data_IF_822830166522
#
_entry.id   IF_822830166522
#
_cell.length_a   1.000
_cell.length_b   1.000
_cell.length_c   1.000
_cell.angle_alpha   90.00
_cell.angle_beta   90.00
_cell.angle_gamma   90.00
#
_symmetry.space_group_name_H-M   'P 1'
#
loop_
_entity.id
_entity.type
_entity.pdbx_description
1 polymer ?
#
# COMPACT_ATOMS: atom_id res chain seq x y z
N UNK A 1 -2.38 -26.97 53.63
CA UNK A 1 -1.44 -26.22 52.87
C UNK A 1 -1.39 -27.28 51.19
N UNK A 2 -1.98 -28.49 51.41
CA UNK A 2 -1.93 -28.86 50.02
C UNK A 2 -3.28 -28.33 49.03
N UNK A 3 -3.91 -27.81 49.46
CA UNK A 3 -5.35 -27.48 48.52
C UNK A 3 -4.87 -26.23 47.77
N UNK A 4 -4.11 -24.80 48.79
CA UNK A 4 -3.30 -24.04 48.05
C UNK A 4 -2.43 -24.23 46.78
N UNK A 5 -1.59 -25.71 46.70
CA UNK A 5 -0.87 -25.56 45.91
C UNK A 5 -1.44 -25.91 44.48
N UNK A 6 -2.22 -27.20 44.48
CA UNK A 6 -3.26 -27.16 43.53
C UNK A 6 -4.14 -26.35 43.05
N UNK A 7 -4.75 -25.25 43.83
CA UNK A 7 -5.02 -24.01 42.81
C UNK A 7 -3.93 -23.27 42.05
N UNK A 8 -2.77 -23.16 42.45
CA UNK A 8 -1.54 -22.28 42.13
C UNK A 8 -1.63 -22.69 40.78
N UNK A 9 -1.06 -24.29 40.66
CA UNK A 9 -0.62 -25.07 39.25
C UNK A 9 -1.83 -24.92 38.57
N UNK A 10 -3.21 -25.36 38.79
CA UNK A 10 -4.41 -24.71 37.71
C UNK A 10 -4.44 -23.66 37.08
N UNK A 11 -4.07 -22.55 38.12
CA UNK A 11 -3.82 -21.23 37.49
C UNK A 11 -3.32 -21.02 36.02
N UNK A 12 -1.79 -21.44 36.40
CA UNK A 12 -0.62 -21.52 35.40
C UNK A 12 -0.66 -22.55 34.50
N UNK A 13 -1.80 -23.43 34.55
CA UNK A 13 -1.79 -24.52 33.27
C UNK A 13 -2.64 -23.88 32.60
N UNK A 14 -3.69 -22.90 32.75
CA UNK A 14 -4.56 -22.25 32.01
C UNK A 14 -4.11 -20.68 31.49
N UNK A 15 -2.95 -20.81 31.05
CA UNK A 15 -2.16 -19.51 30.48
C UNK A 15 -1.82 -20.55 28.84
N UNK A 16 -3.09 -20.62 28.18
CA UNK A 16 -3.07 -20.79 26.74
C UNK A 16 -2.35 -19.22 26.64
N UNK A 17 -1.14 -19.82 25.40
CA UNK A 17 -0.05 -18.81 24.96
C UNK A 17 -1.36 -18.43 23.85
N UNK A 18 -1.68 -17.11 24.05
CA UNK A 18 -2.93 -16.86 23.34
C UNK A 18 -1.99 -16.47 21.91
N UNK A 19 -1.75 -17.17 20.99
CA UNK A 19 -0.26 -17.40 19.91
C UNK A 19 -0.90 -16.27 19.13
N UNK A 20 -0.52 -14.79 19.07
CA UNK A 20 -0.64 -13.44 18.45
C UNK A 20 -0.85 -13.46 17.18
N UNK A 21 -1.59 -14.49 16.43
CA UNK A 21 -1.44 -14.35 15.10
C UNK A 21 -0.57 -13.14 14.20
N UNK A 22 0.58 -13.36 13.53
CA UNK A 22 0.88 -11.97 13.57
C UNK A 22 0.81 -11.94 11.97
N UNK A 23 0.13 -11.01 11.51
CA UNK A 23 -0.28 -10.59 9.99
C UNK A 23 0.67 -11.36 9.42
N UNK A 24 0.59 -11.79 8.23
CA UNK A 24 1.57 -12.32 7.11
C UNK A 24 0.94 -11.67 6.31
N UNK A 25 1.88 -11.00 5.27
CA UNK A 25 1.19 -10.13 4.06
C UNK A 25 2.30 -10.36 2.77
N UNK A 26 2.05 -10.77 1.90
CA UNK A 26 2.65 -10.33 0.66
C UNK A 26 2.54 -9.03 -0.12
N UNK A 27 3.16 -8.12 -0.06
CA UNK A 27 3.16 -7.01 -1.23
C UNK A 27 3.96 -7.12 -2.37
N UNK A 28 3.02 -7.09 -3.64
CA UNK A 28 3.52 -7.27 -4.88
C UNK A 28 3.72 -5.66 -5.64
N UNK A 29 4.69 -5.60 -6.12
CA UNK A 29 4.60 -4.26 -6.64
C UNK A 29 5.98 -3.66 -6.70
N UNK A 30 6.37 -2.47 -7.33
CA UNK A 30 7.24 -1.31 -7.76
C UNK A 30 7.99 -0.99 -6.50
N UNK A 31 9.24 -0.72 -6.64
CA UNK A 31 10.10 0.08 -6.11
C UNK A 31 10.82 1.43 -6.82
N UNK A 32 10.76 2.37 -6.15
CA UNK A 32 11.62 3.43 -7.16
C UNK A 32 13.02 4.26 -5.98
N UNK A 33 13.23 5.16 -6.47
CA UNK A 33 14.31 6.53 -5.86
C UNK A 33 13.62 7.50 -6.13
N UNK A 34 13.03 8.40 -5.34
CA UNK A 34 12.37 9.38 -5.97
C UNK A 34 13.08 10.49 -5.77
N UNK A 35 13.42 11.39 -6.88
CA UNK A 35 14.99 12.39 -7.05
C UNK A 35 14.13 13.89 -6.74
N UNK A 36 13.79 14.45 -6.16
CA UNK A 36 13.20 15.61 -6.16
C UNK A 36 13.91 16.74 -5.78
N UNK A 37 13.90 17.88 -6.71
CA UNK A 37 14.45 19.19 -6.55
C UNK A 37 13.24 20.18 -6.28
N UNK A 38 13.41 20.96 -5.07
CA UNK A 38 12.78 22.10 -4.58
C UNK A 38 13.07 23.39 -4.89
N UNK A 39 12.43 24.01 -5.97
CA UNK A 39 12.95 25.23 -6.39
C UNK A 39 11.80 26.69 -6.12
N UNK A 40 12.13 27.75 -6.55
CA UNK A 40 11.37 28.32 -6.33
C UNK A 40 10.06 28.82 -7.11
N UNK A 41 10.31 28.26 -8.13
CA UNK A 41 9.28 28.06 -9.54
C UNK A 41 9.61 26.59 -10.22
N UNK A 42 8.52 26.15 -11.16
CA UNK A 42 8.50 25.42 -12.07
C UNK A 42 9.64 26.05 -13.53
N UNK A 43 10.31 25.28 -13.67
CA UNK A 43 11.15 25.96 -15.31
C UNK A 43 10.25 25.44 -16.39
N UNK A 44 9.76 26.77 -17.41
CA UNK A 44 9.16 26.49 -18.64
C UNK A 44 9.91 25.74 -19.72
N UNK A 45 9.36 25.43 -20.97
CA UNK A 45 9.92 24.70 -21.67
C UNK A 45 11.40 25.27 -22.53
N UNK A 46 12.26 24.45 -22.34
CA UNK A 46 13.01 25.41 -23.02
C UNK A 46 14.02 26.39 -21.91
N UNK A 47 13.82 26.45 -20.96
CA UNK A 47 14.80 27.39 -19.62
C UNK A 47 15.52 26.31 -18.80
N UNK A 48 16.39 27.23 -18.45
CA UNK A 48 17.17 26.42 -17.66
C UNK A 48 17.08 27.56 -16.09
N UNK A 49 16.88 26.74 -15.24
CA UNK A 49 16.79 27.80 -13.90
C UNK A 49 17.95 27.29 -12.79
N UNK A 50 18.55 28.27 -12.15
CA UNK A 50 19.30 28.16 -11.42
C UNK A 50 19.90 27.97 -9.53
N UNK A 51 20.00 27.34 -9.15
CA UNK A 51 19.06 27.17 -7.46
C UNK A 51 18.55 26.45 -7.00
N UNK A 52 17.64 25.93 -5.90
CA UNK A 52 17.06 24.84 -5.24
C UNK A 52 17.49 23.87 -4.31
N UNK A 53 16.91 23.32 -3.98
CA UNK A 53 17.65 22.09 -2.99
C UNK A 53 17.20 20.62 -3.10
N UNK A 54 18.10 19.84 -3.93
CA UNK A 54 18.20 18.52 -4.07
C UNK A 54 17.90 17.52 -3.07
N UNK A 55 17.05 16.84 -3.13
CA UNK A 55 17.29 15.32 -2.70
C UNK A 55 16.79 13.91 -3.10
N UNK A 56 17.15 12.98 -2.07
CA UNK A 56 16.50 11.61 -2.73
C UNK A 56 15.58 10.94 -1.77
N UNK A 57 14.61 10.33 -1.77
CA UNK A 57 13.53 9.69 -1.04
C UNK A 57 13.83 8.33 -1.80
N UNK A 58 13.71 6.84 -0.79
CA UNK A 58 13.41 5.84 -1.32
C UNK A 58 11.75 6.02 -1.71
N UNK A 59 10.60 5.68 -2.62
CA UNK A 59 9.75 5.61 -3.13
C UNK A 59 9.32 4.14 -3.51
N UNK A 60 8.26 4.61 -4.36
CA UNK A 60 7.11 3.39 -5.04
C UNK A 60 6.16 3.01 -4.65
N UNK A 61 5.17 3.01 -5.19
CA UNK A 61 3.45 2.36 -4.19
C UNK A 61 3.84 0.99 -3.33
N UNK A 62 4.58 0.09 -4.34
CA UNK A 62 5.14 -1.19 -3.43
C UNK A 62 5.64 -1.32 -2.25
N UNK A 63 6.73 -0.46 -2.17
CA UNK A 63 7.83 -0.91 -1.53
C UNK A 63 7.02 0.32 -0.31
N UNK A 64 6.79 1.75 -0.30
CA UNK A 64 6.04 2.12 0.62
C UNK A 64 5.10 1.50 0.94
N UNK A 65 4.03 0.59 0.91
CA UNK A 65 3.03 -0.23 0.93
C UNK A 65 3.24 -1.42 1.89
N UNK A 66 4.89 -1.84 1.51
CA UNK A 66 5.43 -3.23 2.21
C UNK A 66 6.04 -2.56 3.86
N UNK A 67 6.51 -1.64 3.83
CA UNK A 67 7.52 -0.74 4.94
C UNK A 67 5.93 -0.01 5.63
N UNK A 68 5.14 0.60 5.11
CA UNK A 68 3.67 0.46 5.98
C UNK A 68 3.56 -0.67 6.99
N UNK A 69 3.36 -1.51 5.81
CA UNK A 69 2.44 -2.73 6.66
C UNK A 69 3.86 -3.41 7.53
N UNK A 70 4.72 -3.69 7.36
CA UNK A 70 5.84 -3.69 8.28
C UNK A 70 6.08 -3.02 9.71
N UNK A 71 6.16 -1.96 9.58
CA UNK A 71 6.07 -1.24 10.96
C UNK A 71 4.74 -1.11 11.76
N UNK A 72 3.58 -1.11 10.85
CA UNK A 72 2.46 -1.65 11.41
C UNK A 72 2.13 -2.92 12.12
N UNK A 73 3.12 -4.00 12.07
CA UNK A 73 3.23 -4.95 12.73
C UNK A 73 3.18 -6.36 11.95
N UNK A 74 3.10 -6.67 11.09
CA UNK A 74 2.96 -7.32 9.80
C UNK A 74 4.19 -8.38 9.67
N UNK A 75 4.24 -9.43 9.29
CA UNK A 75 5.48 -10.08 8.67
C UNK A 75 4.99 -9.99 7.24
N UNK A 76 6.13 -9.40 6.24
CA UNK A 76 5.76 -8.95 5.29
C UNK A 76 6.92 -9.34 4.40
N UNK A 77 6.36 -10.22 3.23
CA UNK A 77 7.22 -10.57 2.40
C UNK A 77 7.35 -9.70 1.14
N UNK A 78 8.29 -9.25 0.65
CA UNK A 78 8.24 -8.04 -0.65
C UNK A 78 8.79 -8.92 -2.25
N UNK A 79 7.60 -8.95 -2.65
CA UNK A 79 8.20 -9.40 -4.02
C UNK A 79 7.90 -8.01 -5.22
N UNK A 80 9.45 -8.20 -5.91
CA UNK A 80 9.62 -6.72 -6.56
C UNK A 80 10.75 -6.81 -7.51
N UNK A 81 11.37 -6.17 -8.54
CA UNK A 81 12.45 -6.13 -9.34
C UNK A 81 12.93 -5.10 -9.35
N UNK A 82 14.00 -4.92 -9.24
CA UNK A 82 15.50 -3.60 -9.09
C UNK A 82 16.33 -3.82 -10.02
N UNK A 83 16.76 -2.77 -10.44
CA UNK A 83 18.45 -2.89 -11.35
C UNK A 83 19.64 -3.48 -10.82
N UNK A 84 20.18 -4.10 -11.25
CA UNK A 84 22.01 -4.32 -10.36
C UNK A 84 22.59 -2.78 -10.56
N UNK A 85 22.26 -1.75 -10.05
CA UNK A 85 23.04 -0.58 -9.62
C UNK A 85 22.66 -0.08 -8.00
N UNK A 86 23.08 0.96 -7.70
CA UNK A 86 23.74 1.57 -6.23
C UNK A 86 21.73 1.85 -5.82
N UNK A 87 20.92 2.29 -6.73
CA UNK A 87 19.47 1.97 -6.24
C UNK A 87 19.23 1.25 -5.40
N UNK A 88 19.17 0.24 -6.28
CA UNK A 88 18.67 -1.36 -6.22
C UNK A 88 19.51 -1.53 -5.05
N UNK A 89 20.71 -1.77 -4.63
CA UNK A 89 21.15 -2.03 -3.66
C UNK A 89 20.92 -1.39 -2.09
N UNK A 90 20.58 -0.50 -2.24
CA UNK A 90 20.52 0.38 -1.05
C UNK A 90 18.73 0.56 -0.93
N UNK A 91 18.08 0.17 -1.96
CA UNK A 91 16.69 -0.19 -1.36
C UNK A 91 16.69 -1.65 -0.94
N UNK A 92 17.45 -2.10 -1.26
CA UNK A 92 17.87 -3.79 -0.38
C UNK A 92 17.76 -3.66 1.28
N UNK A 93 18.81 -2.98 1.24
CA UNK A 93 19.27 -3.08 2.86
C UNK A 93 18.19 -1.85 3.41
N UNK A 94 17.47 -1.11 2.90
CA UNK A 94 16.67 -0.23 3.60
C UNK A 94 15.44 -0.92 4.27
N UNK A 95 15.00 -2.39 3.20
CA UNK A 95 13.58 -3.23 3.42
C UNK A 95 14.34 -4.28 4.24
N UNK A 96 15.42 -4.81 4.44
CA UNK A 96 16.18 -5.44 5.60
C UNK A 96 15.80 -4.99 7.06
N UNK A 97 16.60 -3.15 6.94
CA UNK A 97 16.60 -2.34 7.89
C UNK A 97 15.00 -2.83 8.89
N UNK A 98 13.90 -2.98 7.55
CA UNK A 98 12.87 -2.67 8.03
C UNK A 98 12.07 -4.14 8.53
N UNK A 99 13.41 -5.17 8.62
CA UNK A 99 12.32 -6.40 8.97
C UNK A 99 11.55 -7.07 7.26
N UNK A 100 11.65 -6.41 6.60
CA UNK A 100 11.29 -7.26 5.42
C UNK A 100 11.74 -8.27 4.61
N UNK A 101 10.95 -9.68 4.35
CA UNK A 101 11.66 -10.92 3.39
C UNK A 101 12.40 -9.85 2.15
N UNK A 102 13.18 -9.67 1.80
CA UNK A 102 13.61 -9.82 0.69
C UNK A 102 14.22 -11.21 -0.42
N UNK A 103 13.39 -12.06 -0.45
CA UNK A 103 13.82 -13.45 -0.84
C UNK A 103 13.33 -13.40 -2.34
N UNK A 104 12.34 -12.51 -2.34
CA UNK A 104 11.53 -12.52 -3.88
C UNK A 104 11.80 -11.45 -4.36
N UNK A 105 12.79 -10.42 -4.14
CA UNK A 105 13.21 -9.06 -4.75
C UNK A 105 14.24 -9.41 -5.47
N UNK A 106 13.80 -9.62 -6.92
CA UNK A 106 14.78 -10.30 -8.38
C UNK A 106 15.17 -8.87 -8.60
N UNK A 107 16.58 -9.34 -9.46
CA UNK A 107 17.43 -8.62 -9.58
C UNK A 107 17.37 -8.30 -11.17
N UNK A 108 17.40 -7.56 -12.18
CA UNK A 108 17.28 -7.41 -13.83
C UNK A 108 18.87 -6.82 -13.60
N UNK A 109 19.28 -7.43 -15.06
CA UNK A 109 20.62 -7.35 -15.04
C UNK A 109 20.59 -6.09 -16.22
N UNK A 110 19.35 -5.91 -17.14
CA UNK A 110 19.40 -4.82 -18.34
C UNK A 110 19.02 -3.63 -17.98
N UNK A 111 18.01 -3.76 -16.93
CA UNK A 111 17.10 -2.21 -16.77
C UNK A 111 17.66 -1.95 -15.21
N UNK A 112 17.97 -0.51 -15.58
CA UNK A 112 18.29 -0.08 -14.12
C UNK A 112 17.09 0.02 -13.28
N UNK A 113 17.15 0.23 -11.53
CA UNK A 113 16.32 0.64 -11.10
C UNK A 113 15.19 1.50 -11.45
N UNK A 114 14.23 1.83 -10.76
CA UNK A 114 13.43 2.67 -10.94
C UNK A 114 13.40 3.44 -10.52
N UNK A 115 13.34 4.54 -11.27
CA UNK A 115 13.53 6.53 -10.42
C UNK A 115 12.39 7.58 -11.21
N UNK A 116 11.74 8.38 -10.22
CA UNK A 116 10.91 9.23 -10.22
C UNK A 116 11.95 10.64 -10.02
N UNK A 117 11.11 11.25 -11.36
CA UNK A 117 12.06 12.67 -11.01
C UNK A 117 10.78 13.83 -10.51
N UNK A 118 11.61 14.73 -9.54
CA UNK A 118 9.83 15.43 -8.86
C UNK A 118 10.36 17.27 -8.81
N UNK A 119 9.80 17.57 -9.36
CA UNK A 119 10.62 19.17 -9.19
C UNK A 119 9.26 19.75 -8.44
N UNK A 120 9.25 20.72 -7.62
CA UNK A 120 8.37 21.07 -6.54
C UNK A 120 8.61 22.66 -6.24
N UNK A 121 7.82 23.13 -6.62
CA UNK A 121 8.09 24.62 -6.24
C UNK A 121 7.69 25.34 -4.97
N UNK A 122 7.70 26.69 -4.98
CA UNK A 122 7.61 27.34 -3.22
C UNK A 122 5.89 27.11 -3.36
N UNK A 123 5.26 26.86 -3.82
CA UNK A 123 3.27 26.48 -3.58
C UNK A 123 3.58 25.47 -3.57
N UNK A 124 4.28 24.22 -3.79
CA UNK A 124 3.88 23.07 -3.18
C UNK A 124 3.21 22.19 -4.48
N UNK A 125 3.28 22.59 -5.99
CA UNK A 125 2.89 22.29 -7.09
C UNK A 125 4.44 21.86 -7.58
N UNK A 126 4.13 20.10 -8.23
CA UNK A 126 5.17 19.37 -8.92
C UNK A 126 4.56 19.14 -10.09
N UNK A 127 5.89 18.89 -10.69
CA UNK A 127 5.67 17.92 -11.84
C UNK A 127 6.78 16.61 -11.98
N UNK A 128 6.29 15.55 -12.07
CA UNK A 128 6.83 14.41 -11.63
C UNK A 128 6.81 13.27 -12.90
N UNK A 129 7.93 13.03 -12.99
CA UNK A 129 8.29 11.78 -14.60
C UNK A 129 8.74 10.37 -14.04
N UNK A 130 8.03 9.50 -14.16
CA UNK A 130 8.55 8.18 -13.41
C UNK A 130 9.15 7.17 -14.89
N UNK A 131 10.44 6.68 -14.44
CA UNK A 131 10.81 6.00 -15.54
C UNK A 131 11.04 4.37 -14.55
N UNK A 132 10.02 3.20 -14.82
CA UNK A 132 9.98 2.51 -13.86
C UNK A 132 10.90 1.37 -14.09
N UNK A 133 12.12 1.55 -14.92
CA UNK A 133 12.89 0.73 -15.01
C UNK A 133 12.69 -0.65 -14.65
N UNK A 134 13.44 -1.53 -13.85
CA UNK A 134 13.37 -2.79 -13.36
C UNK A 134 12.06 -3.28 -13.39
N UNK A 135 11.09 -2.69 -12.36
CA UNK A 135 9.71 -2.52 -12.13
C UNK A 135 8.88 -3.36 -13.28
N UNK A 136 9.05 -2.15 -14.73
CA UNK A 136 8.77 -3.03 -15.22
C UNK A 136 8.87 -4.42 -16.05
N UNK A 137 9.90 -5.11 -15.66
CA UNK A 137 10.23 -6.15 -15.75
C UNK A 137 9.79 -7.40 -15.36
N UNK A 138 9.22 -7.15 -13.68
CA UNK A 138 8.53 -7.93 -13.11
C UNK A 138 7.68 -8.98 -13.48
N UNK A 139 7.98 -10.47 -13.71
CA UNK A 139 7.30 -11.21 -14.91
C UNK A 139 6.61 -12.60 -14.25
N UNK A 140 5.58 -13.03 -15.04
CA UNK A 140 4.80 -14.16 -14.37
C UNK A 140 5.69 -15.23 -13.79
N UNK A 141 6.79 -15.77 -14.60
CA UNK A 141 8.25 -16.19 -14.13
C UNK A 141 8.36 -15.83 -12.78
N UNK A 142 9.00 -14.50 -11.99
CA UNK A 142 9.17 -14.18 -10.78
C UNK A 142 7.95 -14.37 -9.76
N UNK A 143 6.78 -14.52 -9.82
CA UNK A 143 5.91 -14.37 -9.23
C UNK A 143 5.27 -16.01 -9.05
N UNK A 144 5.72 -16.89 -10.65
CA UNK A 144 5.85 -18.44 -9.85
C UNK A 144 6.97 -18.64 -9.16
N UNK A 145 8.08 -18.13 -9.11
CA UNK A 145 8.82 -18.87 -8.09
C UNK A 145 8.79 -18.48 -6.62
N UNK A 146 7.99 -17.18 -6.25
CA UNK A 146 7.18 -16.91 -5.05
C UNK A 146 5.57 -17.79 -4.76
N UNK A 147 5.42 -18.62 -5.43
CA UNK A 147 3.70 -19.18 -5.35
C UNK A 147 3.60 -19.67 -4.12
N UNK A 148 4.98 -20.44 -3.43
CA UNK A 148 4.61 -21.34 -2.31
C UNK A 148 4.56 -20.08 -1.13
N UNK A 149 4.66 -18.36 -1.05
CA UNK A 149 5.06 -17.94 -0.29
C UNK A 149 3.77 -17.41 -0.53
N UNK A 150 3.45 -17.77 -1.13
CA UNK A 150 1.99 -16.81 -1.75
C UNK A 150 0.95 -17.81 -1.11
N UNK A 151 0.82 -19.24 -1.10
CA UNK A 151 0.32 -19.84 -0.50
C UNK A 151 0.02 -19.67 1.37
N UNK A 152 1.27 -18.91 2.04
CA UNK A 152 1.15 -18.97 3.59
C UNK A 152 1.16 -17.91 3.85
N UNK A 153 0.46 -16.96 3.31
CA UNK A 153 0.04 -15.72 3.77
C UNK A 153 -1.35 -15.32 4.01
N UNK A 154 -2.20 -14.63 4.76
CA UNK A 154 -3.22 -13.82 4.54
C UNK A 154 -3.59 -13.24 3.61
N UNK A 155 -2.79 -12.29 3.10
CA UNK A 155 -3.48 -11.39 2.46
C UNK A 155 -2.29 -10.66 1.15
N UNK A 156 -2.59 -10.42 0.08
CA UNK A 156 -2.15 -9.98 -0.94
C UNK A 156 -2.32 -8.34 -1.53
N UNK A 157 -0.86 -7.59 -1.37
CA UNK A 157 -1.31 -6.61 -1.44
C UNK A 157 -0.64 -5.85 -2.63
N UNK A 158 -1.41 -5.37 -3.37
CA UNK A 158 -1.13 -5.05 -5.10
C UNK A 158 -1.25 -3.90 -5.73
N UNK A 159 -0.67 -2.76 -6.17
CA UNK A 159 -1.08 -1.88 -7.17
C UNK A 159 -0.33 -2.17 -8.35
N UNK A 160 -0.35 -0.62 -9.25
CA UNK A 160 -0.25 -0.89 -10.80
C UNK A 160 1.08 -0.02 -11.29
N UNK A 161 1.59 -0.17 -10.94
CA UNK A 161 3.51 0.22 -11.17
C UNK A 161 4.37 -0.73 -11.44
N UNK A 162 3.70 -1.90 -11.70
CA UNK A 162 4.04 -3.06 -11.80
C UNK A 162 3.23 -3.77 -13.59
N UNK A 163 3.89 -4.58 -14.04
CA UNK A 163 2.80 -5.14 -15.61
C UNK A 163 2.08 -5.71 -15.07
N UNK A 164 0.84 -4.99 -15.62
CA UNK A 164 -0.60 -5.33 -15.51
C UNK A 164 -0.84 -6.60 -15.81
N UNK A 165 -0.40 -7.35 -16.70
CA UNK A 165 -0.61 -8.99 -17.12
C UNK A 165 -0.18 -9.99 -15.85
N UNK A 166 0.95 -9.29 -15.02
CA UNK A 166 1.53 -10.01 -13.67
C UNK A 166 1.07 -9.34 -12.35
N UNK A 167 0.17 -8.84 -12.33
CA UNK A 167 -1.15 -8.45 -11.25
C UNK A 167 -1.71 -9.40 -11.53
N UNK A 168 -2.48 -9.33 -12.91
CA UNK A 168 -3.79 -10.48 -12.96
C UNK A 168 -3.37 -11.59 -12.61
N UNK A 169 -2.16 -11.98 -13.11
CA UNK A 169 -1.66 -13.59 -12.86
C UNK A 169 -1.39 -13.94 -11.53
N UNK A 170 -0.62 -12.73 -10.90
CA UNK A 170 -0.65 -13.05 -9.49
C UNK A 170 -2.31 -12.88 -8.54
N UNK A 171 -2.74 -12.24 -8.70
CA UNK A 171 -4.41 -12.35 -8.30
C UNK A 171 -4.86 -13.49 -8.79
N UNK A 172 -4.68 -14.02 -9.62
CA UNK A 172 -5.58 -15.49 -10.34
C UNK A 172 -4.79 -16.66 -9.16
N UNK A 173 -3.38 -16.59 -9.15
CA UNK A 173 -2.51 -17.22 -7.95
C UNK A 173 -3.20 -17.29 -6.69
N UNK A 174 -3.21 -16.25 -6.35
CA UNK A 174 -3.94 -15.68 -4.78
C UNK A 174 -5.17 -16.33 -4.38
N UNK A 175 -6.14 -16.02 -5.64
CA UNK A 175 -7.63 -16.93 -5.60
C UNK A 175 -7.57 -18.01 -5.83
N UNK A 176 -7.02 -18.98 -6.21
CA UNK A 176 -6.39 -20.30 -6.84
C UNK A 176 -6.65 -20.93 -5.14
N UNK A 177 -5.52 -20.23 -3.80
CA UNK A 177 -5.59 -20.91 -2.85
C UNK A 177 -6.38 -19.89 -1.83
N UNK A 178 -7.25 -19.25 -1.94
CA UNK A 178 -8.13 -18.67 -1.11
C UNK A 178 -7.27 -17.64 0.01
N UNK A 179 -6.64 -17.14 -0.68
CA UNK A 179 -5.82 -15.43 0.06
C UNK A 179 -6.71 -14.28 -0.77
N UNK A 180 -6.79 -13.51 0.37
CA UNK A 180 -8.03 -12.20 0.54
C UNK A 180 -6.70 -11.11 -0.58
N UNK A 181 -7.34 -10.81 -1.74
CA UNK A 181 -6.34 -9.61 -2.55
C UNK A 181 -7.08 -8.40 -2.27
N UNK A 182 -6.15 -7.36 -2.13
CA UNK A 182 -6.52 -6.16 -2.03
C UNK A 182 -5.76 -5.19 -3.05
N UNK A 183 -6.28 -4.58 -3.20
CA UNK A 183 -5.80 -3.76 -4.92
C UNK A 183 -6.21 -2.30 -4.77
N UNK A 184 -4.99 -1.62 -4.78
CA UNK A 184 -4.68 -0.25 -4.07
C UNK A 184 -5.09 0.05 -6.41
N UNK A 185 -5.56 0.32 -7.09
CA UNK A 185 -5.62 0.59 -8.23
C UNK A 185 -5.42 1.93 -9.20
N UNK A 186 -3.91 2.18 -8.26
CA UNK A 186 -3.01 3.17 -8.78
C UNK A 186 -1.40 2.81 -9.48
N UNK A 187 -0.70 3.70 -10.46
CA UNK A 187 -1.91 4.77 -11.02
C UNK A 187 -2.93 4.03 -11.39
N UNK A 188 -4.22 5.06 -11.82
CA UNK A 188 -5.21 4.68 -12.63
C UNK A 188 -4.97 3.98 -14.06
N UNK A 189 -5.80 3.03 -14.00
CA UNK A 189 -5.66 2.24 -15.74
C UNK A 189 -6.80 1.15 -15.52
N UNK A 190 -7.18 1.19 -16.89
CA UNK A 190 -8.54 0.44 -17.12
C UNK A 190 -8.16 -1.62 -16.86
N UNK A 191 -8.97 -1.77 -16.22
CA UNK A 191 -9.20 -3.10 -15.45
C UNK A 191 -9.91 -3.90 -16.06
N UNK A 192 -9.29 -5.43 -16.30
CA UNK A 192 -10.50 -6.10 -16.76
C UNK A 192 -11.68 -6.76 -15.79
N UNK A 193 -12.75 -7.07 -16.07
CA UNK A 193 -13.61 -7.55 -14.82
C UNK A 193 -13.37 -8.98 -14.66
N UNK A 194 -12.69 -9.87 -15.75
CA UNK A 194 -12.17 -11.50 -14.99
C UNK A 194 -11.39 -10.87 -13.88
N UNK A 195 -10.16 -9.96 -14.15
CA UNK A 195 -9.57 -9.94 -13.09
C UNK A 195 -9.89 -9.13 -11.75
N UNK A 196 -10.63 -7.88 -11.74
CA UNK A 196 -11.56 -7.62 -10.90
C UNK A 196 -12.51 -8.53 -9.81
N UNK A 197 -12.69 -9.37 -10.77
CA UNK A 197 -13.50 -11.04 -9.76
C UNK A 197 -12.54 -11.60 -9.06
N UNK A 198 -11.47 -11.32 -9.04
CA UNK A 198 -10.23 -12.12 -8.28
C UNK A 198 -10.10 -11.04 -6.99
N UNK A 199 -10.72 -9.86 -7.11
CA UNK A 199 -9.42 -8.73 -6.15
C UNK A 199 -11.16 -9.04 -5.17
N UNK A 200 -10.89 -9.12 -3.83
CA UNK A 200 -11.20 -9.13 -2.32
C UNK A 200 -11.87 -7.45 -2.02
N UNK A 201 -10.65 -6.57 -1.94
CA UNK A 201 -11.03 -4.97 -1.42
C UNK A 201 -10.05 -4.76 -2.61
N UNK A 202 -11.43 -3.27 -2.99
CA UNK A 202 -10.15 -2.43 -3.92
C UNK A 202 -10.12 -1.04 -3.05
N UNK A 203 -9.00 -0.39 -3.10
CA UNK A 203 -8.66 0.60 -2.38
C UNK A 203 -8.63 1.78 -3.42
N UNK A 204 -9.34 2.70 -4.07
CA UNK A 204 -9.28 3.93 -4.94
C UNK A 204 -9.04 4.87 -4.30
N UNK A 205 -8.77 5.81 -5.13
CA UNK A 205 -9.23 7.33 -4.34
C UNK A 205 -10.26 7.53 -5.59
N UNK A 206 -10.68 9.17 -5.24
CA UNK A 206 -11.49 10.05 -6.13
C UNK A 206 -11.46 9.80 -7.64
N UNK A 207 -9.86 9.82 -8.39
CA UNK A 207 -9.71 10.31 -9.40
C UNK A 207 -9.71 8.53 -9.82
N UNK A 208 -9.34 7.84 -9.20
CA UNK A 208 -9.10 6.03 -9.60
C UNK A 208 -10.55 5.52 -9.65
N UNK A 209 -11.63 6.00 -8.59
CA UNK A 209 -13.01 5.65 -7.79
C UNK A 209 -13.51 5.94 -9.47
N UNK A 210 -13.26 7.40 -10.12
CA UNK A 210 -13.99 7.86 -11.08
C UNK A 210 -14.18 7.13 -12.89
N UNK A 211 -12.33 6.81 -12.55
CA UNK A 211 -12.23 5.52 -13.94
C UNK A 211 -12.60 4.32 -14.23
N UNK A 212 -12.64 4.01 -12.59
CA UNK A 212 -13.54 2.41 -12.61
C UNK A 212 -14.70 2.65 -12.68
N UNK A 213 -15.32 3.36 -12.35
CA UNK A 213 -17.13 3.79 -12.24
C UNK A 213 -17.73 4.29 -13.18
N UNK A 214 -16.90 5.46 -14.07
CA UNK A 214 -17.28 6.22 -15.02
C UNK A 214 -18.27 7.70 -14.18
N UNK A 215 -18.03 7.39 -12.99
CA UNK A 215 -18.72 8.45 -11.94
C UNK A 215 -18.07 9.44 -11.27
N UNK A 216 -17.91 10.86 -11.32
CA UNK A 216 -16.50 11.42 -10.55
C UNK A 216 -17.38 11.55 -9.68
N UNK A 217 -16.27 11.42 -8.52
CA UNK A 217 -16.83 11.29 -6.98
C UNK A 217 -16.08 12.80 -6.24
N UNK A 218 -17.59 13.41 -5.88
CA UNK A 218 -17.53 14.90 -5.43
C UNK A 218 -17.85 15.00 -4.19
N UNK A 219 -18.80 14.31 -4.20
CA UNK A 219 -19.77 14.05 -2.52
C UNK A 219 -19.92 12.82 -2.03
N UNK A 220 -20.58 13.16 -1.14
CA UNK A 220 -21.29 10.82 -0.38
C UNK A 220 -21.88 10.55 -1.66
N UNK A 221 -22.77 11.53 -2.29
CA UNK A 221 -23.60 10.93 -2.73
C UNK A 221 -23.22 9.95 -4.20
N UNK A 222 -21.79 10.94 -4.65
CA UNK A 222 -21.85 10.60 -5.94
C UNK A 222 -20.30 9.67 -5.92
N UNK A 223 -19.75 9.72 -4.10
CA UNK A 223 -19.42 8.09 -3.64
C UNK A 223 -20.30 6.67 -3.63
N UNK A 224 -21.34 7.33 -3.20
CA UNK A 224 -22.00 5.97 -3.03
C UNK A 224 -22.46 5.00 -4.56
N UNK A 225 -22.94 6.06 -5.63
CA UNK A 225 -23.19 5.63 -6.55
C UNK A 225 -21.55 5.07 -7.49
N UNK A 226 -20.71 5.53 -7.20
CA UNK A 226 -19.30 5.11 -7.80
C UNK A 226 -18.93 3.72 -7.00
N UNK A 227 -19.16 3.66 -5.35
CA UNK A 227 -18.93 2.35 -4.99
C UNK A 227 -19.89 1.26 -5.28
N UNK A 228 -20.81 1.66 -5.70
CA UNK A 228 -22.02 0.45 -5.99
C UNK A 228 -21.33 0.23 -7.94
N UNK A 229 -21.36 1.48 -8.28
CA UNK A 229 -20.51 0.66 -9.79
C UNK A 229 -19.50 -0.43 -10.38
N UNK A 230 -18.68 0.10 -9.02
CA UNK A 230 -17.15 -0.76 -8.67
C UNK A 230 -17.79 -2.38 -8.45
N UNK A 231 -18.74 -2.16 -7.14
CA UNK A 231 -19.23 -3.43 -6.84
C UNK A 231 -20.04 -4.44 -8.03
N UNK A 232 -20.58 -3.72 -8.38
CA UNK A 232 -21.25 -4.47 -9.41
C UNK A 232 -20.36 -5.01 -10.61
N UNK A 233 -18.98 -4.78 -10.74
CA UNK A 233 -18.09 -5.53 -11.24
C UNK A 233 -17.09 -6.72 -10.80
N UNK A 234 -18.20 -7.43 -9.56
CA UNK A 234 -17.79 -8.62 -9.36
C UNK A 234 -16.74 -8.39 -7.31
N UNK A 235 -16.52 -7.01 -7.40
CA UNK A 235 -15.73 -6.56 -6.07
C UNK A 235 -16.87 -6.27 -4.90
N UNK A 236 -16.60 -7.43 -4.34
CA UNK A 236 -16.62 -7.61 -2.53
C UNK A 236 -17.04 -6.38 -1.53
N UNK A 237 -15.80 -6.13 -1.54
CA UNK A 237 -15.24 -4.97 -0.95
C UNK A 237 -15.04 -3.72 -1.63
N UNK A 238 -15.46 -2.22 -1.24
CA UNK A 238 -14.84 -1.14 -1.97
C UNK A 238 -14.77 -0.02 -0.99
N UNK A 239 -13.65 0.56 -0.82
CA UNK A 239 -13.47 1.63 0.26
C UNK A 239 -12.40 2.64 -1.05
N UNK A 240 -13.52 3.98 -1.08
CA UNK A 240 -12.84 4.87 -1.39
C UNK A 240 -12.42 6.29 -0.67
N UNK A 241 -11.05 6.41 -0.96
CA UNK A 241 -10.54 7.43 0.11
C UNK A 241 -10.89 8.90 -0.87
N UNK A 242 -11.18 9.69 0.71
CA UNK A 242 -11.44 11.33 0.08
C UNK A 242 -10.55 12.15 0.27
N UNK A 243 -9.55 12.04 0.92
CA UNK A 243 -8.73 12.17 1.85
C UNK A 243 -8.72 12.75 3.15
N UNK A 244 -9.10 14.20 3.19
CA UNK A 244 -9.22 14.81 4.65
C UNK A 244 -10.63 14.41 5.32
N UNK A 245 -11.65 14.04 4.37
CA UNK A 245 -12.99 13.92 4.58
C UNK A 245 -13.14 12.57 5.17
N UNK A 246 -11.95 11.42 4.96
CA UNK A 246 -12.18 9.82 5.22
C UNK A 246 -12.25 9.07 4.13
N UNK A 247 -12.58 8.16 4.31
CA UNK A 247 -13.22 6.93 2.94
C UNK A 247 -14.81 6.42 3.15
N UNK A 248 -15.35 6.26 2.11
CA UNK A 248 -16.25 5.61 1.72
C UNK A 248 -16.30 4.26 1.57
N UNK A 249 -17.13 3.28 2.45
CA UNK A 249 -17.09 2.31 2.54
C UNK A 249 -18.29 1.30 1.91
N UNK A 250 -18.25 0.55 0.94
CA UNK A 250 -18.49 -0.19 0.93
C UNK A 250 -18.31 -1.81 0.93
N UNK A 251 -19.73 -2.38 1.75
CA UNK A 251 -19.20 -3.89 2.26
C UNK A 251 -20.72 -4.82 1.75
N UNK A 252 -20.40 -5.57 0.96
CA UNK A 252 -21.53 -6.20 0.24
C UNK A 252 -22.40 -5.55 0.19
N UNK A 253 -23.65 -5.40 0.85
CA UNK A 253 -24.86 -4.49 0.55
C UNK A 253 -25.13 -2.92 1.57
N UNK A 254 -23.78 -3.18 2.52
CA UNK A 254 -23.98 -2.08 3.37
C UNK A 254 -22.99 -1.39 3.17
N UNK A 255 -23.66 0.13 3.48
CA UNK A 255 -22.21 1.51 3.22
C UNK A 255 -22.07 2.37 4.22
N UNK A 256 -20.81 2.93 4.31
CA UNK A 256 -20.78 3.47 5.69
C UNK A 256 -19.79 4.67 5.11
N UNK A 257 -19.77 5.92 5.71
CA UNK A 257 -19.17 6.91 5.77
C UNK A 257 -17.78 6.75 7.02
N UNK A 258 -16.65 6.72 7.23
CA UNK A 258 -15.72 6.56 7.98
C UNK A 258 -14.97 8.37 7.73
N UNK A 259 -15.16 8.83 8.46
CA UNK A 259 -14.55 10.26 8.67
C UNK A 259 -12.90 10.06 8.71
N UNK A 260 -11.94 10.97 8.73
CA UNK A 260 -10.59 10.91 8.75
C UNK A 260 -10.40 11.61 10.35
N UNK A 261 -9.43 11.81 10.66
CA UNK A 261 -9.04 12.43 11.82
C UNK A 261 -8.42 13.92 11.45
N UNK A 262 -9.16 15.05 11.70
CA UNK A 262 -8.66 16.55 11.54
C UNK A 262 -7.14 16.17 11.98
N UNK A 263 -6.37 16.92 11.48
CA UNK A 263 -4.68 16.94 11.10
C UNK A 263 -4.22 18.01 10.75
N UNK A 264 -3.10 19.09 11.03
CA UNK A 264 -2.23 19.91 10.47
C UNK A 264 -1.55 19.12 9.13
N UNK A 265 -1.83 19.14 8.18
CA UNK A 265 -0.94 18.62 6.87
C UNK A 265 0.10 19.44 6.41
N UNK A 266 1.18 18.43 6.81
CA UNK A 266 2.79 19.56 5.72
C UNK A 266 2.96 18.59 4.65
N UNK A 267 2.73 17.30 4.61
CA UNK A 267 2.81 16.45 2.90
C UNK A 267 2.05 15.43 2.90
N UNK A 268 1.39 15.19 1.82
CA UNK A 268 0.16 14.15 1.23
C UNK A 268 1.33 12.71 0.94
N UNK A 269 2.13 13.31 0.39
CA UNK A 269 2.86 11.86 -0.22
C UNK A 269 2.90 10.56 0.84
N UNK A 270 2.31 9.67 -0.39
CA UNK A 270 2.52 8.23 0.30
C UNK A 270 1.35 8.43 1.16
N UNK A 271 0.44 9.01 1.89
CA UNK A 271 -0.52 8.92 2.89
C UNK A 271 -1.51 7.71 2.13
N UNK A 272 -1.73 7.56 0.88
CA UNK A 272 -2.55 6.08 0.17
C UNK A 272 -2.03 5.14 0.85
N UNK A 273 -0.45 4.87 0.45
CA UNK A 273 0.15 3.88 0.74
C UNK A 273 0.20 3.37 2.13
N UNK A 274 0.56 4.43 2.81
CA UNK A 274 0.19 4.37 4.08
C UNK A 274 -0.96 4.09 4.91
N UNK A 275 -2.04 4.51 4.41
CA UNK A 275 -3.49 3.99 4.03
C UNK A 275 -3.84 2.64 3.98
N UNK A 276 -3.05 1.68 2.97
CA UNK A 276 -3.24 0.85 2.03
C UNK A 276 -2.70 -0.93 2.79
N UNK A 277 -1.53 -0.02 3.20
CA UNK A 277 -0.56 -0.79 4.61
C UNK A 277 -1.44 -1.02 5.85
N UNK A 278 -1.79 0.22 6.45
CA UNK A 278 -1.96 -0.24 7.62
C UNK A 278 -3.24 -0.90 7.39
N UNK A 279 -4.52 -0.31 6.62
CA UNK A 279 -6.03 -1.45 6.24
C UNK A 279 -5.78 -2.81 6.11
N UNK A 280 -4.85 -3.24 5.48
CA UNK A 280 -4.12 -4.70 5.22
C UNK A 280 -4.10 -5.16 6.43
N UNK A 281 -3.16 -4.70 7.19
CA UNK A 281 -2.60 -5.36 8.73
C UNK A 281 -3.74 -5.53 9.06
N UNK A 282 -4.65 -4.60 9.22
CA UNK A 282 -5.60 -4.71 10.54
C UNK A 282 -6.69 -5.52 10.12
N UNK A 283 -6.64 -5.76 8.49
CA UNK A 283 -8.03 -6.82 8.46
C UNK A 283 -7.50 -8.21 8.06
N UNK A 284 -6.14 -8.74 8.09
CA UNK A 284 -5.01 -9.54 8.45
C UNK A 284 -5.37 -9.74 9.62
N UNK A 285 -5.51 -9.25 10.66
CA UNK A 285 -5.60 -9.21 12.13
C UNK A 285 -6.91 -10.03 12.36
N UNK A 286 -7.78 -10.33 11.39
CA UNK A 286 -9.75 -10.52 11.74
C UNK A 286 -10.35 -9.57 11.99
N UNK A 287 -10.15 -8.22 12.06
CA UNK A 287 -10.86 -6.96 12.52
C UNK A 287 -11.80 -6.75 10.88
N UNK A 288 -12.83 -6.53 11.55
CA UNK A 288 -14.04 -5.66 10.67
C UNK A 288 -13.69 -4.54 9.21
N UNK A 289 -14.03 -4.55 8.63
CA UNK A 289 -13.97 -3.90 7.42
C UNK A 289 -13.85 -2.08 7.81
N UNK A 290 -14.90 -1.83 8.65
CA UNK A 290 -14.42 -0.20 9.26
C UNK A 290 -13.81 -0.23 10.47
N UNK A 291 -13.38 -0.84 11.08
CA UNK A 291 -11.98 -1.06 11.75
C UNK A 291 -11.02 -0.90 11.27
N UNK A 292 -10.60 -1.49 10.13
CA UNK A 292 -9.58 -1.16 9.34
C UNK A 292 -9.59 -0.03 8.88
N UNK A 293 -10.47 0.12 8.23
CA UNK A 293 -10.50 1.52 7.56
C UNK A 293 -10.04 2.71 8.86
N UNK A 294 -10.57 2.49 9.90
CA UNK A 294 -10.39 3.56 11.01
C UNK A 294 -9.12 3.84 11.41
N UNK A 295 -8.35 2.43 11.44
CA UNK A 295 -7.30 2.38 11.61
C UNK A 295 -6.33 3.20 10.47
N UNK A 296 -6.55 2.86 9.45
CA UNK A 296 -5.83 3.53 8.19
C UNK A 296 -5.86 4.87 7.89
N UNK A 297 -6.93 5.45 8.84
CA UNK A 297 -7.30 6.90 8.72
C UNK A 297 -6.30 7.36 9.80
N UNK A 298 -6.31 6.83 10.53
CA UNK A 298 -5.64 7.23 11.90
C UNK A 298 -3.84 6.96 11.71
N UNK A 299 -3.33 5.97 10.56
CA UNK A 299 -2.16 5.92 10.36
C UNK A 299 -1.68 6.95 9.55
N UNK A 300 -2.73 6.94 8.16
CA UNK A 300 -2.25 8.04 7.30
C UNK A 300 -2.34 9.29 8.07
N UNK A 301 -3.47 9.86 8.81
CA UNK A 301 -3.22 10.95 9.45
C UNK A 301 -2.21 11.81 10.49
N UNK A 302 -1.35 10.64 10.88
CA UNK A 302 0.24 10.83 11.12
C UNK A 302 0.93 10.96 10.08
N UNK A 303 0.76 9.99 8.96
CA UNK A 303 2.20 10.33 8.02
C UNK A 303 1.88 11.71 7.55
N UNK A 304 0.31 12.04 7.05
CA UNK A 304 0.59 13.96 6.31
C UNK A 304 1.14 14.73 7.27
N UNK A 305 1.28 14.43 9.16
CA UNK A 305 1.98 15.29 9.41
C UNK A 305 3.53 16.13 9.75
N UNK A 306 4.05 14.97 8.96
CA UNK A 306 5.37 14.55 8.67
C UNK A 306 5.94 15.05 7.17
N UNK A 307 7.42 15.01 6.39
CA UNK A 307 7.34 15.10 5.20
C UNK A 307 8.05 13.83 4.64
N UNK A 308 7.83 13.70 3.57
CA UNK A 308 8.44 12.55 2.95
C UNK A 308 7.53 11.11 3.09
N UNK A 309 7.58 10.00 1.69
CA UNK A 309 7.06 9.13 1.82
C UNK A 309 7.55 7.95 2.81
N UNK A 310 8.15 6.98 2.82
CA UNK A 310 8.57 6.05 3.76
C UNK A 310 9.05 6.67 4.84
N UNK A 311 9.62 8.14 5.03
CA UNK A 311 10.15 8.69 6.39
C UNK A 311 9.07 8.95 7.34
N UNK A 312 7.43 9.48 6.60
CA UNK A 312 6.64 9.61 7.06
C UNK A 312 5.88 8.20 7.86
N UNK A 313 6.16 7.46 7.57
CA UNK A 313 5.15 6.03 7.81
C UNK A 313 5.69 5.94 8.85
N UNK A 314 4.35 5.58 10.60
CA UNK A 314 4.35 5.80 11.90
C UNK A 314 4.59 4.40 11.66
N UNK A 315 5.04 3.84 13.04
CA UNK A 315 5.23 2.51 14.11
C UNK A 315 3.80 2.06 14.75
N UNK A 316 3.55 0.89 14.73
CA UNK A 316 2.19 0.75 15.51
C UNK A 316 2.27 1.00 16.54
N UNK A 317 2.97 1.79 17.14
CA UNK A 317 2.63 2.05 19.06
C UNK A 317 2.22 3.66 18.79
N UNK A 318 2.28 4.09 17.50
CA UNK A 318 1.60 5.48 17.42
C UNK A 318 0.49 5.90 16.60
N UNK A 319 -0.11 5.02 16.43
CA UNK A 319 -1.04 4.72 16.33
C UNK A 319 -2.52 3.87 16.97
N UNK A 320 -3.06 4.98 17.12
CA UNK A 320 -4.16 5.09 18.79
C UNK A 320 -5.28 5.78 18.30
N UNK A 321 -6.69 3.85 17.87
CA UNK A 321 -7.98 4.39 17.91
C UNK A 321 -8.27 5.47 18.28
#
# INVERSE_FOLDING_TARGET
>A
MIIAFICIVLIFNTMETISIHRPKIVVIGSCNTDMVVKANRLPVPGETILGGTFYMNPGGKGANQAIAAARLGAEVTFISKIGYDLFGLQALEIYRSEKINTEYIFTDQKSPSGVALISVDSFGENSIIVAPGASRSLSIEDINKAEEKIKEVDIILMQLEIPIDTVEYAATIACKYGKKVILNPAPASSLSNSFLMNVHTILPNRIEAEMLSGIKVMNIESAHRAAQAIGEKGIENVVITLGKDGAYVKEKDEYTMIPAKEVETIDTTGAGDVFCGAFSVCLSEGHSLAKSVKFANAAAAIAVTRIGAQSAIPYKREVVL
#
